data_IF_143847034094
#
_entry.id   IF_143847034094
#
_cell.length_a   1.000
_cell.length_b   1.000
_cell.length_c   1.000
_cell.angle_alpha   90.00
_cell.angle_beta   90.00
_cell.angle_gamma   90.00
#
_symmetry.space_group_name_H-M   'P 1'
#
loop_
_entity.id
_entity.type
_entity.pdbx_description
1 polymer ?
#
# COMPACT_ATOMS: atom_id res chain seq x y z
N UNK A 1 -4.10 -8.89 -17.04
CA UNK A 1 -3.18 -9.35 -17.50
C UNK A 1 -2.25 -10.55 -16.83
N UNK A 2 -1.69 -11.68 -17.79
CA UNK A 2 -0.59 -12.18 -16.81
C UNK A 2 0.76 -11.71 -17.01
N UNK A 3 1.32 -12.08 -15.63
CA UNK A 3 2.92 -11.65 -15.71
C UNK A 3 3.86 -12.25 -14.84
N UNK A 4 4.64 -12.78 -15.65
CA UNK A 4 5.29 -13.58 -15.51
C UNK A 4 6.81 -13.04 -15.02
N UNK A 5 7.34 -13.29 -13.50
CA UNK A 5 8.79 -12.20 -13.42
C UNK A 5 9.79 -13.15 -12.92
N UNK A 6 11.02 -12.89 -13.13
CA UNK A 6 12.37 -13.23 -12.17
C UNK A 6 12.09 -12.27 -10.84
N UNK A 7 12.53 -12.52 -9.56
CA UNK A 7 12.11 -11.92 -8.55
C UNK A 7 13.26 -12.36 -7.56
N UNK A 8 13.85 -11.23 -6.67
CA UNK A 8 15.36 -12.28 -5.62
C UNK A 8 13.84 -13.29 -4.29
N UNK A 9 15.13 -13.73 -3.71
CA UNK A 9 14.69 -14.70 -2.72
C UNK A 9 13.77 -13.56 -1.84
N UNK A 10 14.66 -12.62 -1.23
CA UNK A 10 13.91 -11.52 0.13
C UNK A 10 12.55 -10.71 -0.62
N UNK A 11 12.65 -10.76 -2.22
CA UNK A 11 11.47 -10.65 -2.47
C UNK A 11 9.95 -11.12 -2.47
N UNK A 12 10.36 -12.55 -2.34
CA UNK A 12 9.82 -13.27 -2.70
C UNK A 12 9.11 -13.62 -0.65
N UNK A 13 10.01 -13.63 -0.22
CA UNK A 13 10.01 -13.71 1.17
C UNK A 13 8.59 -12.25 1.60
N UNK A 14 9.07 -11.21 1.07
CA UNK A 14 8.16 -9.89 1.51
C UNK A 14 6.96 -10.09 0.95
N UNK A 15 6.56 -10.59 -0.13
CA UNK A 15 5.12 -11.44 -0.80
C UNK A 15 4.54 -11.90 0.13
N UNK A 16 4.61 -13.01 0.79
CA UNK A 16 4.33 -13.74 1.79
C UNK A 16 4.26 -12.87 2.66
N UNK A 17 5.33 -12.47 3.67
CA UNK A 17 4.63 -11.53 4.75
C UNK A 17 3.84 -10.17 4.50
N UNK A 18 3.57 -10.11 3.43
CA UNK A 18 2.55 -8.76 2.76
C UNK A 18 1.21 -9.81 3.02
N UNK A 19 1.48 -10.72 2.21
CA UNK A 19 -0.28 -12.31 2.43
C UNK A 19 -0.67 -12.53 3.42
N UNK A 20 0.13 -12.69 4.49
CA UNK A 20 -0.09 -12.91 5.70
C UNK A 20 -0.70 -11.57 6.18
N UNK A 21 -0.48 -10.69 6.34
CA UNK A 21 -0.64 -9.63 7.14
C UNK A 21 -2.08 -9.18 6.27
N UNK A 22 -1.93 -9.42 4.35
CA UNK A 22 -3.49 -8.64 4.30
C UNK A 22 -4.65 -9.99 4.70
N UNK A 23 -4.36 -11.13 4.72
CA UNK A 23 -5.44 -12.06 5.28
C UNK A 23 -5.35 -11.68 6.19
N UNK A 24 -4.82 -11.68 7.23
CA UNK A 24 -5.14 -11.14 8.82
C UNK A 24 -6.40 -10.04 9.17
N UNK A 25 -5.61 -9.34 8.23
CA UNK A 25 -6.45 -7.78 8.08
C UNK A 25 -7.86 -7.83 7.56
N UNK A 26 -8.47 -8.48 6.26
CA UNK A 26 -9.29 -8.44 5.90
C UNK A 26 -10.37 -10.09 6.21
N UNK A 27 -9.74 -10.65 6.98
CA UNK A 27 -10.11 -12.31 7.16
C UNK A 27 -10.35 -13.15 5.68
N UNK A 28 -9.92 -12.98 4.67
CA UNK A 28 -10.32 -13.21 3.58
C UNK A 28 -8.47 -13.91 2.88
N UNK A 29 -8.49 -14.98 2.52
CA UNK A 29 -7.52 -15.02 1.30
C UNK A 29 -6.75 -14.45 0.18
N UNK A 30 -5.23 -14.50 -0.15
CA UNK A 30 -5.33 -13.61 -0.88
C UNK A 30 -4.38 -14.29 -2.07
N UNK A 31 -4.20 -13.91 -3.40
CA UNK A 31 -3.39 -14.78 -4.36
C UNK A 31 -1.93 -13.42 -4.20
N UNK A 32 -0.87 -14.15 -4.60
CA UNK A 32 0.05 -13.53 -5.07
C UNK A 32 -0.33 -12.12 -6.05
N UNK A 33 -0.89 -12.07 -7.05
CA UNK A 33 -1.64 -11.35 -7.81
C UNK A 33 -2.32 -10.14 -6.81
N UNK A 34 -3.27 -10.76 -6.03
CA UNK A 34 -3.94 -9.39 -5.42
C UNK A 34 -2.96 -8.97 -4.07
N UNK A 35 -2.01 -9.37 -3.74
CA UNK A 35 -0.95 -9.22 -2.83
C UNK A 35 -0.59 -7.96 -3.44
N UNK A 36 0.23 -8.39 -4.59
CA UNK A 36 1.33 -7.30 -5.33
C UNK A 36 0.03 -6.06 -6.13
N UNK A 37 -1.27 -6.29 -6.16
CA UNK A 37 -1.91 -4.99 -6.77
C UNK A 37 -2.23 -4.13 -5.44
N UNK A 38 -2.78 -4.75 -4.15
CA UNK A 38 -3.08 -4.11 -2.70
C UNK A 38 -1.90 -3.59 -2.56
N UNK A 39 -0.28 -3.76 -2.64
CA UNK A 39 0.98 -3.40 -2.42
C UNK A 39 1.26 -1.67 -2.85
N UNK A 40 0.90 -1.77 -4.16
CA UNK A 40 0.83 -0.86 -5.32
C UNK A 40 -0.24 0.22 -5.01
N UNK A 41 -1.21 -0.18 -5.15
CA UNK A 41 -2.77 1.17 -4.22
C UNK A 41 -2.46 1.44 -2.99
N UNK A 42 -1.61 0.93 -1.87
CA UNK A 42 -2.07 1.06 -0.26
C UNK A 42 -0.88 1.81 -0.93
N UNK A 43 0.43 2.10 -1.68
CA UNK A 43 1.38 3.22 -2.02
C UNK A 43 1.27 3.74 -3.02
N UNK A 44 0.54 4.12 -3.55
CA UNK A 44 0.62 4.59 -4.98
C UNK A 44 0.35 6.30 -5.16
N UNK A 45 -0.77 6.80 -3.97
CA UNK A 45 -0.66 8.18 -3.64
C UNK A 45 0.45 8.55 -3.04
N UNK A 46 1.35 8.30 -2.60
CA UNK A 46 2.64 8.44 -1.75
C UNK A 46 4.30 8.56 -2.54
N UNK A 47 3.60 7.54 -4.27
CA UNK A 47 5.11 7.95 -5.20
C UNK A 47 5.71 8.81 -5.00
N UNK A 48 4.65 9.63 -5.45
CA UNK A 48 5.89 10.96 -6.16
C UNK A 48 5.93 11.65 -4.68
N UNK A 49 5.74 11.43 -3.46
CA UNK A 49 6.83 11.47 -2.33
C UNK A 49 7.65 11.25 -1.54
N UNK A 50 7.51 9.79 -1.96
CA UNK A 50 8.73 8.26 -1.53
C UNK A 50 9.84 8.74 -2.60
N UNK A 51 11.33 9.40 -1.44
CA UNK A 51 12.34 8.56 -1.91
C UNK A 51 13.03 7.94 -2.37
N UNK A 52 12.67 7.42 -3.38
CA UNK A 52 13.04 5.65 -4.06
C UNK A 52 14.33 5.47 -3.75
N UNK A 53 14.97 6.03 -3.86
CA UNK A 53 16.73 5.95 -3.43
C UNK A 53 17.04 5.24 -2.30
N UNK A 54 16.27 6.03 -1.20
CA UNK A 54 16.38 5.37 -0.13
C UNK A 54 15.35 3.82 0.43
N UNK A 55 14.71 3.34 -0.73
CA UNK A 55 13.65 2.34 -0.18
C UNK A 55 14.41 1.24 0.38
N UNK A 56 15.90 0.78 -0.16
CA UNK A 56 16.84 -0.30 -0.19
C UNK A 56 17.23 -0.42 1.11
N UNK A 57 17.39 1.23 2.07
CA UNK A 57 18.02 1.29 3.23
C UNK A 57 16.64 1.61 4.50
N UNK A 58 15.69 1.60 3.95
CA UNK A 58 14.09 1.49 5.09
C UNK A 58 14.46 -0.06 6.06
N UNK A 59 14.26 0.26 7.08
CA UNK A 59 14.41 -0.83 8.23
C UNK A 59 13.07 -1.44 8.10
N UNK A 60 13.41 -2.66 7.68
CA UNK A 60 11.65 -3.88 7.28
C UNK A 60 12.48 -5.05 8.71
N UNK A 61 11.17 -5.51 9.18
CA UNK A 61 11.78 -6.69 9.49
C UNK A 61 10.67 -8.04 9.49
N UNK A 62 11.54 -9.16 8.90
CA UNK A 62 10.99 -10.43 7.99
C UNK A 62 10.92 -11.29 9.49
N UNK A 63 9.83 -11.18 10.51
CA UNK A 63 9.72 -11.77 12.04
C UNK A 63 10.15 -13.26 11.72
N UNK A 64 9.64 -13.68 10.33
CA UNK A 64 9.16 -14.71 10.17
C UNK A 64 10.05 -16.21 9.20
N UNK A 65 10.34 -17.43 8.94
CA UNK A 65 11.04 -18.22 7.63
C UNK A 65 10.48 -18.07 6.99
N UNK A 66 9.78 -18.21 5.59
CA UNK A 66 9.30 -18.23 4.35
C UNK A 66 9.82 -19.44 4.06
N UNK A 67 9.17 -20.78 3.92
CA UNK A 67 10.01 -21.79 2.77
C UNK A 67 9.28 -21.63 1.15
N UNK A 68 10.54 -20.11 1.22
CA UNK A 68 10.66 -20.22 -0.26
C UNK A 68 11.48 -20.82 -1.19
N UNK A 69 10.86 -22.21 -2.27
CA UNK A 69 11.07 -22.83 -3.05
C UNK A 69 11.36 -22.10 -4.37
N UNK A 70 12.86 -22.82 -5.45
CA UNK A 70 12.95 -22.00 -6.53
C UNK A 70 11.55 -21.60 -7.26
N UNK A 71 10.24 -22.37 -7.21
CA UNK A 71 9.02 -21.97 -7.89
C UNK A 71 8.91 -20.40 -7.76
N UNK A 72 8.83 -20.24 -6.22
CA UNK A 72 8.18 -18.69 -5.60
C UNK A 72 9.40 -17.78 -6.26
N UNK A 73 10.29 -17.57 -6.40
CA UNK A 73 11.55 -16.95 -7.15
C UNK A 73 10.53 -16.11 -8.97
N UNK A 74 9.59 -17.19 -9.55
CA UNK A 74 9.15 -16.91 -10.47
C UNK A 74 7.54 -16.82 -10.33
N UNK A 75 6.97 -16.20 -9.62
CA UNK A 75 5.61 -15.90 -9.28
C UNK A 75 5.03 -15.73 -11.10
N UNK A 76 3.71 -16.27 -11.21
CA UNK A 76 2.72 -15.30 -11.89
C UNK A 76 1.45 -14.59 -11.91
N UNK A 77 1.43 -13.60 -11.29
CA UNK A 77 0.44 -12.45 -11.23
C UNK A 77 -0.48 -12.16 -12.34
N UNK A 78 -1.82 -12.41 -11.85
CA UNK A 78 -2.84 -12.54 -12.44
C UNK A 78 -3.15 -10.81 -12.31
N UNK A 79 -3.18 -9.90 -12.80
CA UNK A 79 -3.62 -8.63 -12.87
C UNK A 79 -4.30 -8.25 -13.56
N UNK A 80 -5.16 -6.52 -13.01
CA UNK A 80 -5.81 -6.22 -13.90
C UNK A 80 -5.15 -5.16 -15.17
N UNK A 81 -5.63 -4.72 -16.12
CA UNK A 81 -4.79 -4.12 -17.06
C UNK A 81 -4.43 -2.96 -16.20
N UNK A 82 -5.00 -2.25 -15.32
CA UNK A 82 -4.94 -0.73 -14.81
C UNK A 82 -3.85 -0.95 -13.65
N UNK A 83 -3.56 -1.91 -12.72
CA UNK A 83 -2.60 -2.58 -12.12
C UNK A 83 -1.57 -2.50 -12.93
N UNK A 84 -1.31 -3.14 -13.98
CA UNK A 84 -0.33 -3.82 -15.06
C UNK A 84 0.59 -2.17 -15.12
N UNK A 85 -0.88 -1.14 -16.18
CA UNK A 85 -0.09 0.14 -15.98
C UNK A 85 0.78 0.86 -15.23
N UNK A 86 0.18 0.51 -13.86
CA UNK A 86 1.25 1.09 -12.43
C UNK A 86 2.23 0.77 -12.57
N UNK A 87 2.54 -0.62 -12.84
CA UNK A 87 3.78 -1.23 -12.98
C UNK A 87 5.56 -0.57 -13.60
N UNK A 88 4.68 -0.32 -14.69
CA UNK A 88 5.48 0.59 -15.58
C UNK A 88 5.70 2.27 -15.61
N UNK A 89 4.86 2.98 -14.66
CA UNK A 89 4.69 4.25 -14.07
C UNK A 89 5.72 3.99 -12.71
N UNK A 90 5.46 3.25 -11.95
CA UNK A 90 6.77 2.91 -10.74
C UNK A 90 8.20 2.49 -11.84
N UNK A 91 8.18 1.65 -12.84
CA UNK A 91 9.83 1.64 -13.33
C UNK A 91 10.26 2.76 -13.36
N UNK A 92 9.40 3.56 -14.34
CA UNK A 92 9.86 5.36 -14.37
C UNK A 92 10.43 6.03 -13.53
N UNK A 93 9.49 6.41 -12.43
CA UNK A 93 9.67 6.96 -11.18
C UNK A 93 10.93 6.37 -10.53
N UNK A 94 11.54 5.07 -10.12
CA UNK A 94 12.19 4.69 -9.50
C UNK A 94 13.50 4.62 -10.21
N UNK A 95 13.35 4.58 -11.81
CA UNK A 95 14.52 4.66 -12.29
C UNK A 95 15.01 6.49 -12.43
N UNK A 96 14.61 7.31 -12.56
CA UNK A 96 14.62 8.60 -12.85
C UNK A 96 15.04 8.89 -10.93
N UNK A 97 14.53 8.56 -9.64
CA UNK A 97 14.80 8.70 -8.89
C UNK A 97 16.61 7.89 -8.39
N UNK A 98 16.51 7.05 -8.92
CA UNK A 98 17.86 6.05 -8.50
C UNK A 98 18.97 6.20 -9.47
N UNK A 99 18.95 7.25 -10.33
CA UNK A 99 19.43 7.52 -11.90
C UNK A 99 20.51 6.54 -12.50
N UNK A 100 19.11 5.24 -12.64
CA UNK A 100 19.03 4.00 -13.34
C UNK A 100 19.25 4.07 -14.91
N UNK A 101 20.07 3.43 -15.29
CA UNK A 101 19.55 2.99 -17.19
C UNK A 101 18.19 2.34 -17.14
N UNK A 102 17.73 1.69 -16.36
CA UNK A 102 16.83 1.25 -16.73
C UNK A 102 16.56 0.21 -14.98
N UNK A 103 15.18 -0.05 -14.87
CA UNK A 103 14.67 -1.23 -13.67
C UNK A 103 13.78 -2.12 -14.21
N UNK A 104 14.30 -2.90 -13.43
CA UNK A 104 13.27 -4.68 -13.99
C UNK A 104 12.00 -4.38 -13.48
N UNK A 105 10.89 -5.35 -13.69
CA UNK A 105 10.00 -5.50 -13.27
C UNK A 105 10.11 -5.80 -11.94
N UNK A 106 10.96 -6.77 -11.68
CA UNK A 106 11.19 -7.57 -10.65
C UNK A 106 11.70 -6.55 -9.49
N UNK A 107 12.95 -5.47 -9.62
CA UNK A 107 13.25 -4.72 -9.00
C UNK A 107 11.88 -3.74 -8.58
N UNK A 108 11.55 -2.94 -9.58
CA UNK A 108 10.27 -2.46 -9.30
C UNK A 108 9.20 -2.94 -8.05
N UNK A 109 8.85 -4.35 -8.38
CA UNK A 109 7.68 -5.16 -7.16
C UNK A 109 9.09 -5.31 -6.07
N UNK A 110 10.28 -5.17 -5.88
CA UNK A 110 11.42 -5.25 -4.59
C UNK A 110 10.52 -3.91 -3.90
N UNK A 111 10.84 -3.00 -4.66
CA UNK A 111 11.07 -1.50 -3.96
C UNK A 111 9.22 -1.40 -3.68
N UNK A 112 8.29 -1.36 -4.33
CA UNK A 112 6.95 -1.11 -3.91
C UNK A 112 6.71 -1.96 -2.80
N UNK A 113 6.70 -3.44 -2.63
CA UNK A 113 6.18 -4.31 -1.38
C UNK A 113 7.40 -4.00 -0.52
N UNK A 114 8.61 -3.52 -0.14
CA UNK A 114 9.32 -2.97 0.94
C UNK A 114 8.53 -1.42 1.37
N UNK A 115 8.15 -0.91 -0.04
CA UNK A 115 7.87 0.64 0.92
C UNK A 115 6.38 0.37 1.60
N UNK A 116 5.46 -0.96 0.76
CA UNK A 116 4.33 -0.99 1.96
C UNK A 116 4.75 -1.90 2.74
N UNK A 117 5.36 -2.80 3.21
CA UNK A 117 5.66 -3.52 4.25
C UNK A 117 6.14 -2.25 5.15
N UNK A 118 7.40 -1.30 5.13
CA UNK A 118 7.81 -0.24 5.80
C UNK A 118 6.40 0.66 6.46
N UNK A 119 5.76 0.92 5.81
CA UNK A 119 4.25 1.46 5.85
C UNK A 119 3.41 0.69 7.03
N UNK A 120 3.21 -0.17 6.97
CA UNK A 120 2.25 -0.94 7.93
C UNK A 120 3.51 -1.39 9.27
N UNK A 121 5.09 -1.21 8.96
CA UNK A 121 5.26 -1.35 10.40
C UNK A 121 5.80 0.04 11.26
N UNK A 122 5.58 1.12 10.65
CA UNK A 122 6.91 2.34 11.25
C UNK A 122 5.51 3.40 10.82
N UNK A 123 4.17 3.45 10.13
CA UNK A 123 3.28 4.52 10.12
C UNK A 123 2.32 3.92 11.09
N UNK A 124 2.12 4.53 12.11
CA UNK A 124 0.36 4.29 13.04
C UNK A 124 -0.77 4.12 11.45
N UNK A 125 -1.29 2.97 11.46
CA UNK A 125 -2.03 3.12 10.72
C UNK A 125 -3.36 4.14 11.42
N UNK A 126 -3.10 5.61 10.74
CA UNK A 126 -3.89 6.44 11.09
C UNK A 126 -5.39 6.63 10.35
N UNK A 127 -6.20 5.31 10.70
CA UNK A 127 -7.48 5.18 10.01
C UNK A 127 -8.37 6.33 9.71
N UNK A 128 -8.89 6.58 8.29
CA UNK A 128 -10.00 7.44 7.69
C UNK A 128 -10.45 7.98 8.80
N UNK A 129 -11.23 7.16 9.69
CA UNK A 129 -11.86 7.42 10.38
C UNK A 129 -11.05 8.47 11.44
N UNK A 130 -10.30 7.91 11.98
CA UNK A 130 -9.40 9.03 12.44
C UNK A 130 -8.85 10.39 12.20
N UNK A 131 -8.68 10.23 10.79
CA UNK A 131 -8.78 11.72 10.32
C UNK A 131 -9.63 12.63 10.30
N UNK A 132 -10.76 11.92 9.94
CA UNK A 132 -11.78 12.38 9.39
C UNK A 132 -12.42 12.82 11.17
N UNK A 133 -12.71 12.49 12.01
CA UNK A 133 -12.91 12.88 13.63
C UNK A 133 -11.56 13.77 13.66
N UNK A 134 -10.61 13.48 13.85
CA UNK A 134 -9.39 14.56 14.17
C UNK A 134 -9.53 16.44 13.71
N UNK A 135 -9.81 15.58 12.47
CA UNK A 135 -10.25 17.05 11.51
C UNK A 135 -11.34 17.74 12.11
N UNK A 136 -12.56 17.21 12.58
CA UNK A 136 -13.70 17.51 12.98
C UNK A 136 -13.11 18.25 14.34
N UNK A 137 -12.90 17.67 15.03
CA UNK A 137 -12.13 17.68 16.68
C UNK A 137 -11.74 19.81 16.42
N UNK A 138 -10.73 19.23 15.35
CA UNK A 138 -10.13 21.21 15.49
C UNK A 138 -10.91 21.70 15.13
N UNK A 139 -11.84 21.76 14.36
CA UNK A 139 -13.12 22.54 13.75
C UNK A 139 -13.90 22.42 15.02
N UNK A 140 -14.76 21.94 15.94
CA UNK A 140 -15.43 22.09 16.61
C UNK A 140 -14.71 22.87 17.64
N UNK A 141 -13.28 22.80 17.88
CA UNK A 141 -12.93 23.51 18.96
C UNK A 141 -12.34 25.29 18.64
N UNK A 142 -12.95 25.29 17.63
CA UNK A 142 -13.10 27.00 17.52
C UNK A 142 -14.22 27.68 17.68
N UNK A 143 -14.24 28.85 17.98
CA UNK A 143 -15.49 29.40 18.53
C UNK A 143 -16.22 29.63 17.21
N UNK A 144 -17.42 28.53 16.69
CA UNK A 144 -18.16 28.12 16.34
C UNK A 144 -19.58 28.54 16.66
N UNK A 145 -20.75 29.10 15.95
CA UNK A 145 -21.80 28.56 16.25
C UNK A 145 -22.42 27.64 16.01
N UNK A 146 -22.99 27.02 17.27
CA UNK A 146 -24.00 25.66 17.38
C UNK A 146 -24.84 25.31 16.47
N UNK A 147 -25.46 25.84 15.75
CA UNK A 147 -25.78 25.55 14.83
C UNK A 147 -24.90 25.15 13.09
N UNK A 148 -23.48 25.72 12.83
CA UNK A 148 -22.65 25.48 12.10
C UNK A 148 -21.62 23.88 12.41
N UNK A 149 -21.57 23.94 13.90
CA UNK A 149 -21.15 22.48 14.58
C UNK A 149 -22.12 21.40 14.23
N UNK A 150 -23.43 21.42 14.78
CA UNK A 150 -24.01 20.23 14.18
C UNK A 150 -24.09 20.26 12.77
N UNK A 151 -24.19 20.88 12.05
CA UNK A 151 -24.07 21.09 10.05
C UNK A 151 -22.89 19.95 10.11
N UNK A 152 -21.31 20.09 10.76
CA UNK A 152 -20.76 19.24 10.60
C UNK A 152 -20.46 18.04 10.95
N UNK A 153 -20.68 17.97 12.08
CA UNK A 153 -21.55 16.32 12.57
C UNK A 153 -22.36 15.53 11.88
N UNK A 154 -23.23 16.51 11.29
CA UNK A 154 -24.34 15.45 10.67
C UNK A 154 -23.27 15.19 9.12
N UNK A 155 -22.51 16.16 8.61
CA UNK A 155 -21.73 16.13 7.07
C UNK A 155 -20.82 14.93 7.59
N UNK A 156 -20.13 14.92 8.41
CA UNK A 156 -19.49 14.12 8.78
C UNK A 156 -19.47 12.45 9.31
N UNK A 157 -21.07 12.75 9.81
CA UNK A 157 -21.32 11.33 10.01
C UNK A 157 -22.01 10.34 8.81
N UNK A 158 -22.58 11.33 7.55
CA UNK A 158 -22.86 11.06 6.28
C UNK A 158 -21.76 10.79 5.71
N UNK A 159 -20.77 11.28 5.73
CA UNK A 159 -19.23 10.90 4.85
C UNK A 159 -18.91 9.68 5.35
N UNK A 160 -18.99 9.48 6.95
CA UNK A 160 -17.76 8.04 6.94
C UNK A 160 -19.41 7.04 7.16
N UNK A 161 -20.80 7.33 6.63
CA UNK A 161 -21.78 6.10 6.83
C UNK A 161 -21.45 5.81 5.04
N UNK A 162 -21.06 6.76 4.05
CA UNK A 162 -21.01 6.27 2.58
C UNK A 162 -19.53 5.92 2.68
N UNK A 163 -18.58 5.78 3.13
CA UNK A 163 -17.71 5.54 3.30
C UNK A 163 -17.30 3.87 3.49
N UNK A 164 -18.26 3.59 4.64
CA UNK A 164 -18.28 2.14 4.94
C UNK A 164 -19.47 1.42 3.93
N UNK A 165 -20.47 2.03 3.50
CA UNK A 165 -21.02 1.30 2.34
C UNK A 165 -20.10 0.97 0.97
N UNK A 166 -19.67 1.57 0.72
CA UNK A 166 -18.30 1.48 -0.33
C UNK A 166 -17.13 0.69 0.04
N UNK A 167 -17.41 0.16 1.37
CA UNK A 167 -15.88 -0.36 1.52
C UNK A 167 -14.66 0.33 1.59
N UNK A 168 -14.63 1.53 1.71
CA UNK A 168 -13.51 2.38 1.99
C UNK A 168 -12.78 2.36 3.09
N UNK A 169 -13.86 2.12 4.48
CA UNK A 169 -13.33 2.07 5.78
C UNK A 169 -13.13 0.38 6.28
#
# INVERSE_FOLDING_TARGET
MELQVRIAYETAEMLELLKEHYQKQNGINFTKGEVLSKAILDTYIDWKKIDWSKTLSLQIKIEKKYDINSGSQRPKFQLSNSVGSKIDELRTIIKQSVDARSVTIGAAIKFVLRQAIYKIQHEDIVSIESVVNDTLDEYLAKELPDDIKEILQKYTDELLTKLEVNDLL
#
